data_IF_934804567250
#
_entry.id   IF_934804567250
#
_cell.length_a   1.000
_cell.length_b   1.000
_cell.length_c   1.000
_cell.angle_alpha   90.00
_cell.angle_beta   90.00
_cell.angle_gamma   90.00
#
_symmetry.space_group_name_H-M   'P 1'
#
loop_
_entity.id
_entity.type
_entity.pdbx_description
1 polymer ?
#
# COMPACT_ATOMS: atom_id res chain seq x y z
N UNK A 1 -8.25 15.12 16.44
CA UNK A 1 -8.75 14.82 14.92
C UNK A 1 -8.82 13.09 15.28
N UNK A 2 -9.59 12.63 15.21
CA UNK A 2 -9.40 11.37 14.80
C UNK A 2 -9.16 11.26 13.74
N UNK A 3 -7.78 10.49 13.23
CA UNK A 3 -7.50 10.33 11.71
C UNK A 3 -8.12 8.50 12.01
N UNK A 4 -8.83 8.51 10.66
CA UNK A 4 -9.53 7.06 10.42
C UNK A 4 -8.18 6.81 9.13
N UNK A 5 -7.08 5.68 9.55
CA UNK A 5 -6.08 5.13 8.59
C UNK A 5 -6.84 3.63 8.11
N UNK A 6 -6.67 3.61 6.28
CA UNK A 6 -6.91 2.57 5.83
C UNK A 6 -5.54 1.77 5.56
N UNK A 7 -5.70 0.62 5.98
CA UNK A 7 -5.01 -0.22 5.79
C UNK A 7 -5.36 -1.75 5.12
N UNK A 8 -4.05 -2.67 4.64
CA UNK A 8 -4.38 -4.45 4.10
C UNK A 8 -4.72 -5.13 5.30
N UNK A 9 -6.29 -5.16 5.30
CA UNK A 9 -6.81 -6.67 6.25
C UNK A 9 -5.84 -8.07 6.00
N UNK A 10 -5.18 -8.46 5.60
CA UNK A 10 -4.58 -9.47 5.14
C UNK A 10 -3.31 -9.29 3.98
N UNK A 11 -2.35 -9.87 4.19
CA UNK A 11 -1.08 -10.05 2.94
C UNK A 11 -2.00 -10.57 1.81
N UNK A 12 -1.81 -9.53 0.52
CA UNK A 12 -2.14 -9.78 -0.72
C UNK A 12 -1.25 -10.14 -1.37
N UNK A 13 -1.14 -10.60 -2.41
CA UNK A 13 -0.37 -10.99 -3.41
C UNK A 13 -0.72 -10.47 -4.85
N UNK A 14 0.43 -9.97 -5.59
CA UNK A 14 -0.28 -8.60 -6.76
C UNK A 14 0.96 -8.99 -7.66
N UNK A 15 0.47 -9.29 -8.78
CA UNK A 15 1.51 -8.98 -10.28
C UNK A 15 2.03 -7.63 -9.86
N UNK A 16 3.38 -7.21 -9.62
CA UNK A 16 3.81 -5.87 -9.72
C UNK A 16 5.06 -5.36 -11.02
N UNK A 17 4.45 -5.24 -11.96
CA UNK A 17 5.80 -4.84 -12.92
C UNK A 17 6.84 -5.84 -13.60
N UNK A 18 7.73 -5.24 -13.45
CA UNK A 18 8.78 -6.97 -13.71
C UNK A 18 9.29 -7.34 -12.50
N UNK A 19 9.05 -6.80 -11.21
CA UNK A 19 9.28 -7.95 -10.38
C UNK A 19 8.06 -9.20 -9.95
N UNK A 20 7.34 -9.92 -10.73
CA UNK A 20 6.49 -10.43 -10.49
C UNK A 20 5.63 -10.52 -9.69
N UNK A 21 5.23 -11.50 -8.68
CA UNK A 21 4.84 -11.55 -7.53
C UNK A 21 5.21 -10.61 -6.84
N UNK A 22 4.76 -9.96 -6.22
CA UNK A 22 4.91 -9.34 -4.71
C UNK A 22 4.15 -9.48 -3.52
N UNK A 23 3.95 -9.08 -2.24
CA UNK A 23 3.50 -9.75 -1.78
C UNK A 23 3.35 -8.31 -0.64
N UNK A 24 2.28 -8.21 -0.62
CA UNK A 24 2.16 -6.56 0.46
C UNK A 24 1.73 -7.24 2.15
N UNK A 25 2.01 -7.00 2.99
CA UNK A 25 2.05 -7.55 4.40
C UNK A 25 0.38 -6.95 4.86
N UNK A 26 0.11 -7.69 5.75
CA UNK A 26 -1.14 -6.91 6.90
C UNK A 26 -0.70 -5.78 7.28
N UNK A 27 -1.41 -4.69 7.54
CA UNK A 27 -1.54 -3.73 8.02
C UNK A 27 -0.85 -2.34 7.46
N UNK A 28 -0.55 -2.38 6.16
CA UNK A 28 0.36 -1.61 5.11
C UNK A 28 -0.58 -0.84 5.38
N UNK A 29 -0.09 0.83 5.47
CA UNK A 29 -1.13 2.01 5.00
C UNK A 29 -1.23 1.83 3.48
N UNK A 30 -2.50 2.61 3.31
CA UNK A 30 -3.17 2.67 1.84
C UNK A 30 -3.86 4.21 1.71
N UNK A 31 -3.55 4.66 0.66
CA UNK A 31 -4.51 6.03 0.83
C UNK A 31 -5.30 5.87 -0.76
N UNK A 32 -6.40 6.51 -0.87
CA UNK A 32 -7.23 6.82 -2.28
C UNK A 32 -7.03 8.29 -2.35
N UNK A 33 -5.67 9.13 -1.94
CA UNK A 33 -5.59 10.23 -2.42
C UNK A 33 -4.63 10.18 -4.21
N UNK A 34 -5.12 11.12 -4.81
CA UNK A 34 -4.41 11.12 -5.94
C UNK A 34 -4.46 12.94 -6.25
N UNK A 35 -3.68 13.41 -7.14
CA UNK A 35 -3.36 14.37 -7.77
C UNK A 35 -4.89 14.99 -7.97
N UNK A 36 -5.74 14.35 -8.38
CA UNK A 36 -6.80 15.02 -8.69
C UNK A 36 -7.87 14.99 -7.62
N UNK A 37 -7.63 14.28 -6.29
CA UNK A 37 -8.36 14.82 -5.13
C UNK A 37 -8.16 13.09 -4.51
N UNK A 38 -9.38 13.24 -3.56
CA UNK A 38 -9.55 11.41 -3.17
C UNK A 38 -9.80 10.90 -4.56
N UNK A 39 -10.26 9.51 -5.05
CA UNK A 39 -10.75 8.80 -5.94
C UNK A 39 -11.21 7.14 -4.97
N UNK A 40 -12.37 7.10 -4.78
CA UNK A 40 -12.52 5.36 -3.96
C UNK A 40 -12.67 4.68 -4.80
N UNK A 41 -12.33 4.77 -6.11
CA UNK A 41 -11.92 3.39 -6.84
C UNK A 41 -10.59 2.80 -6.73
N UNK A 42 -9.66 4.38 -6.54
CA UNK A 42 -8.27 3.42 -5.83
C UNK A 42 -7.70 3.44 -4.58
N UNK A 43 -6.69 2.72 -4.29
CA UNK A 43 -6.07 2.42 -3.14
C UNK A 43 -4.90 1.96 -3.32
N UNK A 44 -4.02 3.10 -3.30
CA UNK A 44 -2.59 2.77 -3.36
C UNK A 44 -1.41 2.80 -1.92
N UNK A 45 -0.69 1.26 -2.47
CA UNK A 45 0.33 1.65 -0.76
C UNK A 45 0.58 3.02 -0.57
N UNK A 46 0.77 2.97 0.25
CA UNK A 46 1.22 4.59 1.06
C UNK A 46 2.19 4.44 1.75
N UNK A 47 2.87 3.26 2.10
CA UNK A 47 3.83 2.85 3.23
C UNK A 47 4.68 1.81 2.39
N UNK A 48 6.16 2.31 2.05
CA UNK A 48 6.58 1.35 1.62
C UNK A 48 7.79 0.38 2.18
N UNK A 49 8.45 0.88 3.86
CA UNK A 49 9.21 0.31 4.13
C UNK A 49 9.86 -1.05 4.70
N UNK A 50 8.34 -1.85 4.36
CA UNK A 50 8.55 -3.64 4.16
C UNK A 50 9.02 -3.85 3.17
N UNK A 51 9.61 -3.16 1.96
CA UNK A 51 10.32 -3.16 0.87
C UNK A 51 11.55 -3.79 1.14
N UNK A 52 12.09 -3.19 1.78
CA UNK A 52 13.84 -3.36 2.70
C UNK A 52 13.94 -4.55 3.07
N UNK A 53 13.01 -4.74 3.74
CA UNK A 53 12.81 -6.54 4.62
C UNK A 53 12.41 -7.37 3.39
N UNK A 54 11.09 -7.69 2.61
CA UNK A 54 11.02 -8.36 2.24
C UNK A 54 11.65 -8.84 0.59
N UNK A 55 11.70 -7.78 0.06
CA UNK A 55 12.77 -7.50 -0.93
C UNK A 55 13.94 -6.82 -1.55
N UNK A 56 15.01 -7.34 -0.38
CA UNK A 56 16.37 -6.29 0.04
C UNK A 56 17.19 -6.30 -0.99
N UNK A 57 17.08 -7.48 -1.97
CA UNK A 57 17.91 -7.58 -3.67
C UNK A 57 17.22 -6.31 -4.49
N UNK A 58 16.25 -5.91 -4.36
CA UNK A 58 15.95 -4.96 -5.32
C UNK A 58 14.53 -3.75 -4.99
N UNK A 59 15.23 -3.40 -3.47
CA UNK A 59 14.27 -2.46 -2.57
C UNK A 59 14.26 -1.09 -3.24
N UNK A 60 15.71 -1.13 -3.49
CA UNK A 60 16.06 0.59 -3.93
C UNK A 60 14.90 0.78 -5.02
N UNK A 61 15.06 -0.23 -6.47
CA UNK A 61 14.52 -0.22 -7.41
C UNK A 61 12.90 -0.40 -7.07
N UNK A 62 12.33 -1.22 -6.69
CA UNK A 62 11.32 -1.71 -6.68
C UNK A 62 10.23 -0.41 -5.39
N UNK A 63 10.86 0.56 -4.57
CA UNK A 63 10.41 1.13 -4.46
C UNK A 63 10.19 2.89 -5.30
N UNK A 64 10.98 2.75 -5.56
CA UNK A 64 10.86 3.94 -6.93
C UNK A 64 10.24 3.61 -8.11
N UNK A 65 9.68 2.40 -8.24
CA UNK A 65 9.01 2.10 -8.95
C UNK A 65 7.44 2.04 -8.50
N UNK A 66 7.26 1.78 -7.55
CA UNK A 66 6.17 1.57 -6.30
C UNK A 66 5.54 3.39 -6.04
N UNK A 67 6.60 4.10 -6.22
CA UNK A 67 6.36 5.59 -5.75
C UNK A 67 6.17 6.30 -7.17
N UNK A 68 6.37 5.92 -8.48
CA UNK A 68 5.97 6.50 -9.46
C UNK A 68 4.65 5.96 -10.16
N UNK A 69 4.32 4.59 -9.83
CA UNK A 69 3.48 3.86 -10.58
C UNK A 69 2.11 3.62 -9.34
N UNK A 70 2.50 4.10 -8.21
CA UNK A 70 1.53 3.68 -7.29
C UNK A 70 1.24 1.57 -7.25
N UNK A 71 1.31 1.07 -5.92
CA UNK A 71 0.70 -0.30 -6.29
C UNK A 71 -0.98 0.05 -5.66
N UNK A 72 -1.70 -0.51 -6.30
CA UNK A 72 -2.93 -0.84 -6.17
C UNK A 72 -3.74 -1.79 -5.61
N UNK A 73 -4.63 -1.70 -4.58
CA UNK A 73 -5.16 -2.58 -3.70
C UNK A 73 -6.46 -2.81 -3.88
N UNK A 74 -7.21 -3.72 -4.08
CA UNK A 74 -8.51 -4.09 -4.47
C UNK A 74 -8.84 -3.29 -3.11
N UNK A 75 -10.34 -3.41 -3.09
CA UNK A 75 -10.80 -2.51 -1.95
C UNK A 75 -11.45 -3.14 -0.92
N UNK A 76 -11.68 -5.04 -1.66
CA UNK A 76 -11.62 -6.01 -0.03
C UNK A 76 -11.34 -6.57 0.43
N UNK A 77 -9.65 -5.55 0.29
CA UNK A 77 -8.42 -6.09 1.40
C UNK A 77 -8.03 -5.29 1.89
N UNK A 78 -9.27 -4.02 2.38
CA UNK A 78 -8.67 -2.89 2.87
C UNK A 78 -9.70 -2.81 4.03
N UNK A 79 -8.94 -2.43 5.14
CA UNK A 79 -9.92 -1.92 6.52
C UNK A 79 -9.43 -0.38 6.88
N UNK A 80 -10.63 -0.34 7.33
CA UNK A 80 -10.44 1.44 8.06
C UNK A 80 -10.07 1.17 9.88
N UNK A 81 -9.21 1.31 10.52
CA UNK A 81 -8.80 1.89 11.51
C UNK A 81 -8.87 3.04 12.27
N UNK A 82 -9.34 3.18 12.98
CA UNK A 82 -9.97 4.50 14.34
C UNK A 82 -9.16 4.65 15.11
N UNK A 83 -8.15 5.37 14.60
CA UNK A 83 -7.21 5.87 15.27
C UNK A 83 -7.74 6.76 16.76
N UNK A 84 -8.32 5.40 17.82
CA UNK A 84 -8.46 6.12 19.04
C UNK A 84 -7.08 6.95 19.94
N UNK A 85 -7.23 8.26 20.04
CA UNK A 85 -6.05 8.63 20.63
C UNK A 85 -5.57 7.78 22.35
N UNK A 86 -4.38 7.64 22.30
CA UNK A 86 -4.03 6.91 23.38
C UNK A 86 -3.20 8.32 24.07
#
# INVERSE_FOLDING_TARGET
MTKNRKVTANPITIDFRNYGKITIPKGVLVTNETAMGIDDKYNFVDEFDWIDTNYPLVARSLKMDAQNYGINIPKEHIITLKDENI
#
